data_IF_155845134456
#
_entry.id   IF_155845134456
#
_cell.length_a   1.000
_cell.length_b   1.000
_cell.length_c   1.000
_cell.angle_alpha   90.00
_cell.angle_beta   90.00
_cell.angle_gamma   90.00
#
_symmetry.space_group_name_H-M   'P 1'
#
loop_
_entity.id
_entity.type
_entity.pdbx_description
1 polymer ?
#
# COMPACT_ATOMS: atom_id res chain seq x y z
N UNK A 1 -27.26 45.20 2.28
CA UNK A 1 -25.77 44.72 3.01
C UNK A 1 -24.82 45.66 2.62
N UNK A 2 -23.62 45.78 3.00
CA UNK A 2 -23.26 46.79 2.55
C UNK A 2 -21.61 45.79 1.62
N UNK A 3 -20.72 46.82 1.19
CA UNK A 3 -19.58 46.50 0.53
C UNK A 3 -19.03 45.65 1.48
N UNK A 4 -18.57 46.32 2.64
CA UNK A 4 -17.51 45.14 3.57
C UNK A 4 -18.22 43.92 3.56
N UNK A 5 -19.29 43.95 3.91
CA UNK A 5 -20.21 42.96 4.67
C UNK A 5 -20.11 42.00 3.00
N UNK A 6 -20.18 42.16 1.95
CA UNK A 6 -20.34 41.82 0.41
C UNK A 6 -18.71 40.31 0.29
N UNK A 7 -17.37 41.60 0.44
CA UNK A 7 -16.28 40.92 0.69
C UNK A 7 -16.19 40.11 1.50
N UNK A 8 -16.85 39.94 3.32
CA UNK A 8 -16.59 39.02 4.07
C UNK A 8 -17.25 37.65 3.89
N UNK A 9 -18.63 37.95 2.52
CA UNK A 9 -19.17 36.65 2.34
C UNK A 9 -18.62 35.75 1.45
N UNK A 10 -17.95 36.38 0.26
CA UNK A 10 -16.99 36.11 -0.79
C UNK A 10 -15.83 35.66 -0.14
N UNK A 11 -14.77 36.12 0.75
CA UNK A 11 -14.10 35.15 1.60
C UNK A 11 -14.56 33.68 2.28
N UNK A 12 -15.38 33.84 3.13
CA UNK A 12 -15.92 32.84 3.66
C UNK A 12 -16.34 31.76 2.39
N UNK A 13 -16.87 31.75 1.61
CA UNK A 13 -17.21 31.07 0.34
C UNK A 13 -16.47 30.70 -0.38
N UNK A 14 -14.99 31.40 -0.20
CA UNK A 14 -13.82 31.01 -1.29
C UNK A 14 -12.96 29.52 -0.39
N UNK A 15 -13.28 29.75 0.74
CA UNK A 15 -12.39 28.99 2.18
C UNK A 15 -13.36 28.05 2.03
N UNK A 16 -15.01 27.99 2.20
CA UNK A 16 -15.37 26.54 2.24
C UNK A 16 -15.46 25.91 0.98
N UNK A 17 -15.56 26.83 -0.38
CA UNK A 17 -15.08 26.07 -1.48
C UNK A 17 -13.88 24.98 -1.59
N UNK A 18 -12.66 26.15 -0.88
CA UNK A 18 -11.33 25.25 -0.91
C UNK A 18 -11.21 24.10 -0.19
N UNK A 19 -11.87 24.34 1.22
CA UNK A 19 -11.93 23.20 2.09
C UNK A 19 -13.05 21.87 1.52
N UNK A 20 -13.34 22.11 0.36
CA UNK A 20 -14.68 21.13 -0.02
C UNK A 20 -13.25 20.55 -1.00
N UNK A 21 -12.89 21.25 -1.82
CA UNK A 21 -11.68 20.79 -3.04
C UNK A 21 -10.64 19.71 -2.53
N UNK A 22 -10.31 20.60 -1.54
CA UNK A 22 -8.77 20.11 -0.68
C UNK A 22 -9.43 18.17 0.05
N UNK A 23 -10.80 18.30 0.09
CA UNK A 23 -11.21 16.67 1.13
C UNK A 23 -11.33 16.46 -0.17
N UNK A 24 -12.16 16.84 -1.27
CA UNK A 24 -12.83 16.28 -2.46
C UNK A 24 -11.76 15.29 -3.09
N UNK A 25 -10.34 15.80 -3.20
CA UNK A 25 -8.92 15.56 -3.90
C UNK A 25 -8.49 14.22 -2.83
N UNK A 26 -8.21 14.40 -1.18
CA UNK A 26 -8.02 13.50 -0.59
C UNK A 26 -8.98 12.35 -1.00
N UNK A 27 -9.91 11.98 -1.14
CA UNK A 27 -11.54 11.23 -1.33
C UNK A 27 -10.87 10.58 -2.80
N UNK A 28 -10.19 11.37 -3.61
CA UNK A 28 -10.33 10.55 -5.15
C UNK A 28 -8.88 9.73 -4.80
N UNK A 29 -7.87 10.53 -4.26
CA UNK A 29 -6.66 9.74 -4.18
C UNK A 29 -6.66 8.48 -3.68
N UNK A 30 -7.63 8.07 -2.56
CA UNK A 30 -7.93 6.76 -2.21
C UNK A 30 -8.62 5.94 -3.06
N UNK A 31 -9.03 6.57 -3.68
CA UNK A 31 -10.33 5.75 -4.61
C UNK A 31 -9.68 4.57 -5.36
N UNK A 32 -8.54 5.27 -5.97
CA UNK A 32 -7.75 3.59 -6.75
C UNK A 32 -6.58 3.53 -5.97
N UNK A 33 -6.18 3.69 -4.81
CA UNK A 33 -5.17 3.02 -3.84
C UNK A 33 -5.41 1.57 -3.74
N UNK A 34 -5.06 0.77 -4.31
CA UNK A 34 -4.55 -0.81 -4.04
C UNK A 34 -4.71 -1.25 -2.72
N UNK A 35 -5.48 -1.93 -1.89
CA UNK A 35 -5.71 -2.38 -0.66
C UNK A 35 -3.85 -3.44 -0.91
N UNK A 36 -3.34 -2.99 0.40
CA UNK A 36 -2.31 -3.67 0.46
C UNK A 36 -3.12 -4.86 0.90
N UNK A 37 -1.77 -5.93 0.49
CA UNK A 37 -1.58 -7.16 1.52
C UNK A 37 -1.22 -7.57 2.40
N UNK A 38 -1.59 -8.35 3.43
CA UNK A 38 -0.98 -9.07 4.28
C UNK A 38 0.16 -9.81 4.04
N UNK A 39 1.86 -10.03 4.27
CA UNK A 39 2.57 -11.00 3.64
C UNK A 39 2.92 -11.51 4.82
N UNK A 40 3.07 -13.06 4.88
CA UNK A 40 4.10 -13.38 6.26
C UNK A 40 5.49 -12.53 6.39
N UNK A 41 6.35 -12.80 7.54
CA UNK A 41 7.82 -12.01 7.96
C UNK A 41 8.62 -12.86 6.52
N UNK A 42 9.07 -14.09 6.27
CA UNK A 42 9.88 -14.49 5.53
C UNK A 42 9.79 -13.95 3.81
N UNK A 43 8.59 -13.75 4.20
CA UNK A 43 8.28 -12.91 2.77
C UNK A 43 8.76 -11.45 2.35
N UNK A 44 8.34 -10.79 3.78
CA UNK A 44 8.87 -9.23 3.49
C UNK A 44 10.90 -9.59 3.61
N UNK A 45 11.23 -10.19 4.61
CA UNK A 45 13.03 -10.07 4.30
C UNK A 45 13.08 -10.83 3.05
N UNK A 46 12.61 -11.97 2.30
CA UNK A 46 12.63 -11.76 0.61
C UNK A 46 12.72 -10.90 -0.43
N UNK A 47 11.82 -9.54 -0.13
CA UNK A 47 11.35 -8.85 -0.79
C UNK A 47 12.47 -8.08 -0.42
N UNK A 48 12.62 -7.80 0.63
CA UNK A 48 13.96 -7.08 1.63
C UNK A 48 15.28 -7.07 0.21
N UNK A 49 15.69 -8.25 0.62
CA UNK A 49 16.70 -9.27 -0.37
C UNK A 49 16.71 -8.96 -1.53
N UNK A 50 15.65 -8.81 -2.23
CA UNK A 50 15.67 -8.98 -3.70
C UNK A 50 15.87 -7.36 -4.06
N UNK A 51 15.74 -6.38 -3.45
CA UNK A 51 15.27 -5.12 -3.69
C UNK A 51 16.65 -4.42 -3.45
N UNK A 52 17.56 -5.26 -2.32
CA UNK A 52 18.69 -4.91 -2.04
C UNK A 52 20.05 -5.23 -2.92
N UNK A 53 19.56 -6.69 -3.52
CA UNK A 53 20.22 -6.54 -4.77
C UNK A 53 19.73 -6.61 -6.60
N UNK A 54 18.81 -5.58 -5.96
CA UNK A 54 18.31 -5.32 -7.53
C UNK A 54 17.27 -6.29 -8.54
N UNK A 55 16.97 -6.87 -7.82
CA UNK A 55 16.18 -8.14 -8.26
C UNK A 55 14.73 -7.69 -8.90
N UNK A 56 14.74 -7.77 -10.09
CA UNK A 56 12.84 -7.58 -10.77
C UNK A 56 12.28 -8.51 -9.75
N UNK A 57 10.63 -7.83 -10.75
CA UNK A 57 9.56 -8.90 -10.11
C UNK A 57 9.50 -10.32 -10.97
N UNK A 58 10.20 -10.33 -12.37
CA UNK A 58 10.03 -11.50 -12.97
C UNK A 58 11.03 -12.30 -12.43
N UNK A 59 12.52 -11.97 -11.96
CA UNK A 59 13.49 -12.65 -11.62
C UNK A 59 12.94 -13.40 -10.00
N UNK A 60 12.55 -12.59 -9.08
CA UNK A 60 12.16 -12.55 -7.62
C UNK A 60 10.85 -13.82 -7.65
N UNK A 61 9.91 -14.17 -8.62
CA UNK A 61 8.69 -14.87 -9.13
C UNK A 61 9.45 -15.92 -9.65
N UNK A 62 10.54 -16.21 -10.41
CA UNK A 62 11.58 -17.30 -11.60
C UNK A 62 12.41 -17.79 -10.58
N UNK A 63 13.34 -16.53 -9.45
CA UNK A 63 14.34 -17.33 -8.68
C UNK A 63 14.37 -18.43 -7.58
N UNK A 64 13.40 -18.92 -7.57
CA UNK A 64 12.68 -20.25 -6.30
C UNK A 64 12.90 -21.63 -6.77
N UNK A 65 13.25 -21.99 -7.57
CA UNK A 65 13.59 -23.03 -8.36
C UNK A 65 14.95 -23.88 -7.13
N UNK A 66 15.60 -22.82 -6.80
CA UNK A 66 17.08 -23.84 -6.07
C UNK A 66 17.41 -23.01 -4.61
N UNK A 67 16.92 -22.54 -4.09
CA UNK A 67 17.32 -21.60 -2.40
C UNK A 67 16.75 -21.65 -1.46
N UNK A 68 15.45 -21.73 -1.66
CA UNK A 68 14.27 -21.17 -0.26
C UNK A 68 13.25 -21.80 -0.56
N UNK A 69 13.03 -23.27 -0.11
CA UNK A 69 12.05 -23.95 -0.43
C UNK A 69 10.24 -23.75 -0.13
N UNK A 70 10.28 -23.28 1.43
CA UNK A 70 9.41 -22.43 2.14
C UNK A 70 8.95 -20.98 1.11
N UNK A 71 9.63 -20.15 0.35
CA UNK A 71 9.30 -18.82 -0.15
C UNK A 71 8.66 -19.55 -1.15
N UNK A 72 9.17 -20.65 -1.93
CA UNK A 72 8.90 -20.90 -3.05
C UNK A 72 7.05 -21.72 -3.33
N UNK A 73 7.48 -22.58 -1.83
CA UNK A 73 6.17 -22.75 -2.00
C UNK A 73 5.12 -22.32 -1.80
N UNK A 74 5.34 -20.91 -0.76
CA UNK A 74 4.52 -19.69 -0.53
C UNK A 74 3.97 -19.17 -1.72
N UNK A 75 4.95 -18.52 -2.93
CA UNK A 75 4.31 -18.00 -4.48
C UNK A 75 3.78 -18.91 -5.11
N UNK A 76 4.15 -20.25 -5.21
CA UNK A 76 2.88 -20.98 -5.81
C UNK A 76 1.80 -21.30 -5.55
N UNK A 77 1.52 -20.79 -4.15
CA UNK A 77 0.13 -20.54 -3.90
C UNK A 77 -0.35 -19.10 -3.54
N UNK A 78 0.39 -18.38 -3.95
CA UNK A 78 0.01 -16.69 -3.57
C UNK A 78 0.80 -15.87 -4.31
N UNK A 79 0.98 -16.24 -5.93
CA UNK A 79 1.85 -15.31 -7.02
C UNK A 79 0.82 -14.16 -7.22
N UNK A 80 0.00 -14.09 -6.87
CA UNK A 80 -0.93 -12.53 -7.28
C UNK A 80 -0.57 -11.78 -6.04
N UNK A 81 -0.91 -12.08 -4.64
CA UNK A 81 -0.68 -11.24 -3.60
C UNK A 81 0.97 -11.19 -3.10
N UNK A 82 1.86 -11.68 -3.59
CA UNK A 82 3.28 -11.50 -3.98
C UNK A 82 3.51 -10.21 -5.14
N UNK A 83 2.95 -10.17 -5.96
CA UNK A 83 2.62 -9.41 -7.22
C UNK A 83 2.33 -7.90 -6.61
N UNK A 84 1.03 -7.81 -5.92
CA UNK A 84 0.78 -6.78 -5.25
C UNK A 84 1.58 -6.33 -4.08
N UNK A 85 1.83 -6.94 -2.98
CA UNK A 85 2.89 -6.85 -2.17
C UNK A 85 4.46 -6.24 -2.98
N UNK A 86 4.11 -6.53 -4.38
CA UNK A 86 5.91 -6.09 -5.04
C UNK A 86 5.14 -4.72 -5.51
N UNK A 87 4.40 -4.13 -5.90
CA UNK A 87 3.93 -3.20 -6.59
C UNK A 87 3.24 -1.95 -6.10
N UNK A 88 2.23 -2.68 -4.95
CA UNK A 88 1.53 -1.47 -4.39
C UNK A 88 1.83 -1.59 -2.97
N UNK A 89 2.88 -2.16 -2.42
CA UNK A 89 3.18 -2.07 -1.13
C UNK A 89 2.04 -3.41 -0.15
N UNK A 90 3.04 -3.69 0.74
CA UNK A 90 2.11 -4.76 1.67
C UNK A 90 2.51 -4.57 3.28
N UNK A 91 1.68 -5.23 4.45
CA UNK A 91 1.49 -5.10 5.88
C UNK A 91 1.90 -6.77 6.24
N UNK A 92 2.95 -6.93 6.98
CA UNK A 92 3.82 -8.02 7.47
C UNK A 92 2.56 -8.53 8.70
N UNK A 93 2.39 -10.15 8.18
CA UNK A 93 1.46 -10.34 9.59
C UNK A 93 2.41 -10.19 11.01
N UNK A 94 1.52 -9.16 11.64
CA UNK A 94 1.87 -9.70 13.54
C UNK A 94 2.00 -10.88 13.87
N UNK A 95 2.93 -11.01 14.86
CA UNK A 95 2.70 -12.59 15.08
C UNK A 95 2.39 -11.86 17.13
N UNK A 96 1.30 -12.46 17.06
CA UNK A 96 0.78 -12.28 18.19
C UNK A 96 1.50 -13.14 19.54
N UNK A 97 1.66 -13.12 20.53
CA UNK A 97 2.52 -13.24 21.62
C UNK A 97 2.54 -15.06 22.05
N UNK A 98 1.58 -15.29 20.98
CA UNK A 98 1.42 -17.09 21.27
C UNK A 98 1.71 -17.60 19.55
N UNK A 99 2.41 -16.83 18.74
CA UNK A 99 2.64 -17.59 17.72
C UNK A 99 1.79 -17.68 16.57
N UNK A 100 0.38 -17.23 16.63
CA UNK A 100 -0.64 -17.23 16.09
C UNK A 100 -0.97 -16.14 15.09
N UNK A 101 -1.14 -16.24 13.56
CA UNK A 101 -0.92 -15.32 12.61
C UNK A 101 -2.58 -14.58 13.07
N UNK A 102 -2.55 -13.27 13.11
CA UNK A 102 -3.54 -12.19 13.37
C UNK A 102 -3.86 -11.48 12.15
N UNK A 103 -5.21 -11.70 11.15
CA UNK A 103 -5.74 -10.90 10.36
C UNK A 103 -5.83 -9.50 10.60
#
# INVERSE_FOLDING_TARGET
>A
MNKQELEKQAEALYTDVRSFLDNTFELIDQIDQPQKVVVPKVIDDYIKECRDGNVTLTQALFCLEYHKQEIGEWLNRNEETFARAWLDGYEVEKENSAGVPVL
#
